data_IF_750931639705
#
_entry.id   IF_750931639705
#
_cell.length_a   1.000
_cell.length_b   1.000
_cell.length_c   1.000
_cell.angle_alpha   90.00
_cell.angle_beta   90.00
_cell.angle_gamma   90.00
#
_symmetry.space_group_name_H-M   'P 1'
#
loop_
_entity.id
_entity.type
_entity.pdbx_description
1 polymer ?
#
# COMPACT_ATOMS: atom_id res chain seq x y z
N UNK A 1 1.09 -3.80 9.29
CA UNK A 1 0.57 -4.50 8.97
C UNK A 1 0.08 -4.63 7.57
N UNK A 2 -0.09 -3.33 6.82
CA UNK A 2 -0.22 -3.54 5.43
C UNK A 2 0.86 -3.80 4.26
N UNK A 3 2.11 -3.94 4.73
CA UNK A 3 3.25 -4.05 4.00
C UNK A 3 3.35 -5.92 4.01
N UNK A 4 3.02 -6.30 5.71
CA UNK A 4 2.79 -8.08 6.08
C UNK A 4 2.23 -8.62 5.22
N UNK A 5 0.35 -7.92 5.07
CA UNK A 5 -0.55 -8.18 4.32
C UNK A 5 0.14 -8.53 2.59
N UNK A 6 0.51 -7.48 2.30
CA UNK A 6 0.56 -7.00 0.80
C UNK A 6 1.87 -8.53 0.13
N UNK A 7 2.91 -8.98 1.01
CA UNK A 7 3.92 -9.13 1.11
C UNK A 7 3.57 -11.03 0.93
N UNK A 8 2.46 -11.04 1.51
CA UNK A 8 1.99 -12.91 1.41
C UNK A 8 0.51 -12.66 0.39
N UNK A 9 0.46 -11.73 -0.52
CA UNK A 9 -0.24 -11.54 -1.33
C UNK A 9 -1.77 -11.34 -1.78
N UNK A 10 -1.80 -10.66 -0.07
CA UNK A 10 -3.05 -10.29 0.34
C UNK A 10 -3.54 -8.98 -0.03
N UNK A 11 -4.44 -8.20 -0.85
CA UNK A 11 -4.66 -7.08 -1.23
C UNK A 11 -5.31 -6.21 0.05
N UNK A 12 -4.99 -5.06 -0.05
CA UNK A 12 -5.29 -4.44 1.58
C UNK A 12 -6.75 -2.96 1.22
N UNK A 13 -7.59 -3.23 1.58
CA UNK A 13 -8.45 -1.95 1.81
C UNK A 13 -7.91 -0.91 2.74
N UNK A 14 -7.64 -0.16 2.67
CA UNK A 14 -7.18 1.49 3.66
C UNK A 14 -7.82 2.52 3.97
N UNK A 15 -7.78 3.27 4.42
CA UNK A 15 -8.32 4.33 5.52
C UNK A 15 -7.37 5.42 4.72
N UNK A 16 -7.85 6.36 3.99
CA UNK A 16 -7.28 8.03 4.37
C UNK A 16 -6.44 8.24 4.69
N UNK A 17 -5.95 7.98 6.01
CA UNK A 17 -5.26 8.47 7.50
C UNK A 17 -3.76 7.90 7.56
N UNK A 18 -3.42 8.42 7.84
CA UNK A 18 -1.85 8.83 8.69
C UNK A 18 -0.85 7.93 7.46
N UNK A 19 0.06 7.00 7.59
CA UNK A 19 0.68 6.45 6.62
C UNK A 19 -0.14 5.38 5.57
N UNK A 20 -1.18 5.52 5.49
CA UNK A 20 -1.77 4.38 4.65
C UNK A 20 -1.75 4.43 3.71
N UNK A 21 -2.22 5.96 3.08
CA UNK A 21 -1.67 6.25 2.14
C UNK A 21 -0.62 6.63 1.06
N UNK A 22 0.60 6.98 2.23
CA UNK A 22 1.65 7.06 1.34
C UNK A 22 2.14 5.71 0.77
N UNK A 23 1.46 4.23 1.49
CA UNK A 23 1.82 2.95 0.93
C UNK A 23 0.49 2.12 -0.14
N UNK A 24 -0.47 2.91 -0.22
CA UNK A 24 -1.56 2.39 -0.57
C UNK A 24 -1.93 3.07 -2.10
N UNK A 25 -1.47 4.23 -2.35
CA UNK A 25 -1.56 5.67 -3.32
C UNK A 25 -0.80 5.00 -4.28
N UNK A 26 0.42 5.12 -3.92
CA UNK A 26 1.35 4.80 -5.05
C UNK A 26 1.22 3.60 -6.05
N UNK A 27 0.68 2.28 -5.18
CA UNK A 27 0.09 1.08 -5.40
C UNK A 27 -0.88 0.90 -6.45
N UNK A 28 -1.97 1.42 -6.12
CA UNK A 28 -3.47 1.45 -6.57
C UNK A 28 -4.53 2.40 -5.74
N UNK A 29 -5.07 3.63 -6.26
CA UNK A 29 -6.12 4.14 -5.76
C UNK A 29 -7.16 3.63 -5.09
N UNK A 30 -7.58 2.63 -6.15
CA UNK A 30 -8.31 1.63 -5.46
C UNK A 30 -8.44 1.05 -4.50
N UNK A 31 -7.14 0.45 -4.03
CA UNK A 31 -7.07 0.72 -2.20
C UNK A 31 -7.90 1.35 -1.49
N UNK A 32 -7.86 2.39 -1.51
CA UNK A 32 -8.07 3.72 -0.69
C UNK A 32 -9.68 3.85 -0.11
N UNK A 33 -10.33 3.46 1.11
CA UNK A 33 -11.42 4.32 1.24
C UNK A 33 -11.57 5.39 1.17
N UNK A 34 -12.49 5.86 0.62
CA UNK A 34 -13.02 7.62 0.89
C UNK A 34 -12.55 8.16 2.19
N UNK A 35 -12.98 7.74 3.00
CA UNK A 35 -12.83 8.48 4.44
C UNK A 35 -12.90 7.15 5.34
N UNK A 36 -13.20 7.90 6.70
CA UNK A 36 -12.95 6.42 7.82
C UNK A 36 -14.64 6.25 8.54
N UNK A 37 -15.69 6.94 7.79
CA UNK A 37 -17.03 6.90 7.95
C UNK A 37 -17.38 5.29 7.56
N UNK A 38 -18.27 4.91 8.73
CA UNK A 38 -19.03 2.89 8.20
C UNK A 38 -19.65 3.26 7.09
N UNK A 39 -20.54 4.66 6.46
CA UNK A 39 -20.66 4.46 5.18
C UNK A 39 -19.97 3.96 3.76
N UNK A 40 -18.70 5.50 4.51
CA UNK A 40 -17.60 5.13 3.40
C UNK A 40 -17.00 4.03 3.22
N UNK A 41 -16.22 2.96 4.54
CA UNK A 41 -16.11 2.05 4.62
C UNK A 41 -16.79 0.91 3.63
N UNK A 42 -18.34 0.64 4.21
CA UNK A 42 -19.24 0.11 3.20
C UNK A 42 -19.46 -0.03 2.20
N UNK A 43 -19.45 1.44 1.65
CA UNK A 43 -19.65 1.44 0.16
C UNK A 43 -18.21 1.20 -0.94
N UNK A 44 -16.96 1.66 0.24
CA UNK A 44 -16.15 0.87 -0.28
C UNK A 44 -16.01 -0.31 -0.67
N UNK A 45 -15.90 -0.90 0.41
CA UNK A 45 -16.39 -2.43 0.07
C UNK A 45 -17.42 -3.25 -1.01
N UNK A 46 -18.24 -2.61 -0.93
CA UNK A 46 -19.53 -2.73 -1.81
C UNK A 46 -18.86 -2.75 -3.39
N UNK A 47 -18.55 -1.43 -3.87
CA UNK A 47 -17.70 -1.07 -4.82
C UNK A 47 -16.65 -2.68 -5.49
N UNK A 48 -15.42 -2.81 -4.38
CA UNK A 48 -14.84 -4.00 -4.35
C UNK A 48 -15.48 -5.54 -5.37
N UNK A 49 -16.52 -5.88 -3.91
CA UNK A 49 -17.19 -6.73 -4.32
C UNK A 49 -17.54 -6.91 -5.63
N UNK A 50 -18.72 -5.71 -6.09
CA UNK A 50 -19.29 -5.88 -7.22
C UNK A 50 -18.57 -5.28 -8.42
N UNK A 51 -17.27 -5.06 -8.16
CA UNK A 51 -15.91 -5.06 -9.41
C UNK A 51 -15.73 -3.80 -9.99
N UNK A 52 -17.18 -2.73 -9.34
CA UNK A 52 -16.38 -1.52 -9.50
C UNK A 52 -14.66 -0.90 -8.91
N UNK A 53 -14.26 -1.38 -8.62
CA UNK A 53 -12.83 -1.42 -8.41
C UNK A 53 -12.30 -2.48 -8.33
N UNK A 54 -10.81 -2.87 -8.64
CA UNK A 54 -10.15 -3.42 -9.31
C UNK A 54 -9.00 -3.91 -7.87
N UNK A 55 -9.30 -4.99 -7.68
CA UNK A 55 -7.49 -5.39 -6.46
C UNK A 55 -6.73 -5.99 -7.49
N UNK A 56 -5.37 -5.62 -7.19
CA UNK A 56 -4.02 -6.17 -7.31
C UNK A 56 -4.18 -7.74 -6.80
N UNK A 57 -3.92 -8.25 -8.14
CA UNK A 57 -3.33 -9.79 -8.02
C UNK A 57 -2.44 -10.17 -6.74
N UNK A 58 -2.15 -11.43 -6.16
CA UNK A 58 -1.50 -12.18 -4.63
C UNK A 58 0.48 -11.26 -5.89
N UNK A 59 0.64 -11.49 -7.22
CA UNK A 59 1.93 -11.38 -7.61
C UNK A 59 2.39 -9.34 -7.95
N UNK A 60 1.11 -9.28 -7.65
CA UNK A 60 1.19 -7.84 -7.69
C UNK A 60 1.76 -7.28 -6.63
N UNK A 61 0.59 -7.89 -5.24
CA UNK A 61 1.20 -7.20 -4.14
C UNK A 61 2.77 -7.37 -3.49
N UNK A 62 2.93 -9.12 -3.92
CA UNK A 62 4.23 -9.55 -3.80
C UNK A 62 5.29 -8.77 -4.35
N UNK A 63 4.88 -8.14 -5.35
CA UNK A 63 6.46 -7.51 -6.73
C UNK A 63 6.27 -6.43 -5.62
N UNK A 64 5.33 -5.73 -5.48
CA UNK A 64 5.09 -4.30 -5.30
C UNK A 64 5.75 -3.80 -3.96
N UNK A 65 5.79 -4.90 -2.98
CA UNK A 65 6.32 -4.77 -1.75
C UNK A 65 7.92 -4.90 -1.86
N UNK A 66 8.58 -6.17 -2.77
CA UNK A 66 9.56 -6.74 -3.14
C UNK A 66 10.43 -5.35 -3.66
N UNK A 67 9.78 -4.14 -4.94
CA UNK A 67 10.50 -3.78 -4.96
C UNK A 67 10.71 -2.17 -4.48
N UNK A 68 9.65 -1.92 -3.07
CA UNK A 68 9.77 -1.13 -2.47
C UNK A 68 10.32 -0.92 -0.92
N UNK A 69 9.84 -2.36 -0.56
CA UNK A 69 9.87 -2.17 0.88
C UNK A 69 10.81 -2.66 1.36
N UNK A 70 11.63 -3.80 0.90
CA UNK A 70 12.43 -4.81 1.16
C UNK A 70 13.74 -4.42 2.09
N UNK A 71 14.04 -4.61 2.84
CA UNK A 71 15.83 -4.52 3.75
C UNK A 71 16.78 -4.23 3.00
N UNK A 72 16.64 -4.71 2.15
CA UNK A 72 18.15 -4.55 1.02
C UNK A 72 17.36 -2.98 0.08
N UNK A 73 16.26 -2.68 -0.21
CA UNK A 73 16.33 -1.56 -0.61
C UNK A 73 15.92 -0.42 0.23
N UNK A 74 15.47 -0.34 1.61
CA UNK A 74 15.28 0.58 2.67
C UNK A 74 16.71 0.58 3.01
N UNK A 75 17.55 -0.15 2.85
CA UNK A 75 19.02 0.08 3.55
C UNK A 75 19.93 0.85 2.58
N UNK A 76 19.65 0.85 1.56
CA UNK A 76 20.25 1.40 0.37
C UNK A 76 19.72 2.75 0.37
N UNK A 77 18.52 2.81 0.27
CA UNK A 77 17.85 4.35 0.29
C UNK A 77 18.66 5.52 1.68
N UNK A 78 18.46 4.60 3.05
CA UNK A 78 19.21 5.05 4.28
C UNK A 78 20.27 5.22 4.00
N UNK A 79 21.04 4.41 3.34
CA UNK A 79 22.68 4.86 3.23
C UNK A 79 22.89 5.88 2.37
N UNK A 80 22.58 6.30 1.77
CA UNK A 80 22.53 7.27 0.39
C UNK A 80 22.40 8.57 0.85
N UNK A 81 21.55 8.59 2.46
CA UNK A 81 20.97 9.69 3.12
C UNK A 81 22.17 10.27 4.01
N UNK A 82 22.55 9.17 4.47
CA UNK A 82 24.07 9.30 5.33
C UNK A 82 24.95 9.93 4.62
N UNK A 83 25.42 8.73 3.58
CA UNK A 83 26.52 9.74 2.12
C UNK A 83 26.14 11.03 2.45
N UNK A 84 25.32 11.12 1.70
CA UNK A 84 24.97 12.70 1.53
C UNK A 84 25.50 13.73 2.47
N UNK A 85 24.63 13.56 3.44
CA UNK A 85 24.95 13.98 5.01
C UNK A 85 26.46 14.45 5.35
N UNK A 86 27.30 13.51 5.09
CA UNK A 86 28.74 13.59 5.77
C UNK A 86 29.79 14.26 4.51
N UNK A 87 29.15 14.53 3.29
CA UNK A 87 30.32 15.12 2.18
C UNK A 87 29.63 16.56 2.10
#
# INVERSE_FOLDING_TARGET
>A
IVIESLVNGTPVLGTPVDSIPEILQPFSEDLLFEGTSVDQLAQGMIEVFSGKRQLPSSEACEAYVHEHYTWPVIAQRIKSVYQAAIN
#
